data_IF_948360773318
#
_entry.id   IF_948360773318
#
_cell.length_a   1.000
_cell.length_b   1.000
_cell.length_c   1.000
_cell.angle_alpha   90.00
_cell.angle_beta   90.00
_cell.angle_gamma   90.00
#
_symmetry.space_group_name_H-M   'P 1'
#
loop_
_entity.id
_entity.type
_entity.pdbx_description
1 polymer ?
#
# COMPACT_ATOMS: atom_id res chain seq x y z
N UNK A 1 -4.92 0.41 -12.13
CA UNK A 1 -3.30 0.45 -12.66
C UNK A 1 -3.45 -0.35 -14.82
N UNK A 2 -3.24 0.74 -16.04
CA UNK A 2 -3.51 -0.04 -16.93
C UNK A 2 -2.26 -0.68 -17.35
N UNK A 3 -1.74 -2.39 -17.23
CA UNK A 3 -0.47 -2.69 -17.40
C UNK A 3 -1.13 -4.19 -17.89
N UNK A 4 -0.87 -3.85 -19.32
CA UNK A 4 -1.12 -4.94 -20.28
C UNK A 4 0.64 -4.94 -20.92
N UNK A 5 1.37 -5.50 -19.74
CA UNK A 5 2.62 -5.62 -20.20
C UNK A 5 2.97 -4.21 -21.13
N UNK A 6 2.41 -3.23 -21.16
CA UNK A 6 2.97 -2.11 -21.84
C UNK A 6 4.45 -1.45 -21.50
N UNK A 7 5.66 -1.16 -22.55
CA UNK A 7 6.90 -0.66 -22.20
C UNK A 7 6.30 0.61 -21.48
N UNK A 8 5.41 1.66 -21.57
CA UNK A 8 4.95 2.62 -20.16
C UNK A 8 4.17 2.30 -19.41
N UNK A 9 4.27 3.19 -18.31
CA UNK A 9 3.00 2.45 -17.22
C UNK A 9 2.60 4.23 -16.68
N UNK A 10 1.85 4.11 -17.04
CA UNK A 10 0.54 5.25 -17.01
C UNK A 10 -0.32 4.62 -15.40
N UNK A 11 -0.42 5.91 -14.72
CA UNK A 11 -1.43 5.63 -13.63
C UNK A 11 -2.28 6.58 -13.21
N UNK A 12 -3.51 6.54 -13.05
CA UNK A 12 -4.31 7.85 -12.23
C UNK A 12 -4.48 7.18 -10.53
N UNK A 13 -4.88 7.57 -10.01
CA UNK A 13 -5.73 7.85 -8.88
C UNK A 13 -6.71 6.54 -8.71
N UNK A 14 -7.55 7.00 -9.52
CA UNK A 14 -8.69 6.15 -9.73
C UNK A 14 -8.38 3.93 -9.87
N UNK A 15 -7.26 4.22 -10.51
CA UNK A 15 -7.14 3.16 -11.64
C UNK A 15 -5.73 2.24 -9.99
N UNK A 16 -5.26 3.29 -9.54
CA UNK A 16 -4.24 3.01 -8.47
C UNK A 16 -4.51 2.18 -6.98
N UNK A 17 -5.34 3.55 -6.48
CA UNK A 17 -6.02 3.57 -4.66
C UNK A 17 -6.36 2.23 -4.59
N UNK A 18 -7.47 1.72 -5.66
CA UNK A 18 -7.91 0.27 -4.92
C UNK A 18 -7.11 -0.93 -4.60
N UNK A 19 -5.73 -1.24 -5.59
CA UNK A 19 -4.77 -1.74 -5.72
C UNK A 19 -3.71 -1.25 -4.16
N UNK A 20 -3.48 -0.43 -4.25
CA UNK A 20 -2.43 0.26 -3.19
C UNK A 20 -3.48 -0.53 -1.81
N UNK A 21 -4.84 0.12 -1.35
CA UNK A 21 -5.09 -0.23 -0.74
C UNK A 21 -5.47 -1.74 0.06
N UNK A 22 -5.96 -2.54 -1.20
CA UNK A 22 -5.52 -4.14 -1.42
C UNK A 22 -4.20 -4.56 -0.38
N UNK A 23 -3.45 -4.14 -0.63
CA UNK A 23 -1.96 -4.34 -0.35
C UNK A 23 -1.56 -3.66 1.41
N UNK A 24 -2.41 -2.49 1.76
CA UNK A 24 -2.53 -2.33 2.99
C UNK A 24 -3.55 -2.98 3.85
N UNK A 25 -4.62 -3.46 3.60
CA UNK A 25 -5.45 -4.32 4.14
C UNK A 25 -4.67 -5.75 4.28
N UNK A 26 -4.09 -6.08 3.39
CA UNK A 26 -3.05 -7.53 3.35
C UNK A 26 -2.08 -7.62 4.70
N UNK A 27 -1.73 -5.68 4.53
CA UNK A 27 -0.78 -6.04 6.06
C UNK A 27 -1.28 -6.07 7.19
N UNK A 28 -2.64 -5.23 7.60
CA UNK A 28 -3.50 -4.65 8.39
C UNK A 28 -4.37 -6.00 9.11
N UNK A 29 -5.81 -5.55 8.23
CA UNK A 29 -7.14 -5.91 8.65
C UNK A 29 -7.42 -7.33 8.55
N UNK A 30 -6.52 -8.01 7.37
CA UNK A 30 -6.90 -9.27 6.88
C UNK A 30 -5.76 -10.35 7.85
N UNK A 31 -4.85 -9.73 8.06
CA UNK A 31 -3.42 -10.32 9.18
C UNK A 31 -3.68 -10.52 10.29
N UNK A 32 -4.33 -9.54 11.02
CA UNK A 32 -4.86 -9.15 12.40
C UNK A 32 -5.63 -10.17 12.63
N UNK A 33 -6.93 -10.29 11.47
CA UNK A 33 -8.36 -11.23 11.55
C UNK A 33 -7.77 -12.52 11.85
N UNK A 34 -6.83 -13.02 10.64
CA UNK A 34 -6.24 -14.14 10.69
C UNK A 34 -5.48 -14.76 11.57
N UNK A 35 -4.63 -13.87 12.03
CA UNK A 35 -3.89 -13.79 13.34
C UNK A 35 -4.61 -14.73 14.51
N UNK A 36 -5.42 -13.99 15.14
CA UNK A 36 -6.67 -13.85 16.48
C UNK A 36 -7.47 -15.07 16.03
N UNK A 37 -7.76 -15.71 14.72
CA UNK A 37 -8.53 -16.78 14.46
C UNK A 37 -7.20 -17.93 14.51
N UNK A 38 -5.86 -17.85 13.90
CA UNK A 38 -5.27 -19.03 13.87
C UNK A 38 -4.75 -19.98 15.19
N UNK A 39 -4.80 -18.89 15.54
CA UNK A 39 -3.91 -18.34 17.56
C UNK A 39 -4.31 -18.86 18.42
N UNK A 40 -5.89 -18.40 18.38
CA UNK A 40 -7.33 -18.32 19.32
C UNK A 40 -6.56 -17.39 20.30
N UNK A 41 -5.65 -15.88 19.77
CA UNK A 41 -5.72 -15.19 20.70
C UNK A 41 -6.87 -13.87 20.46
N UNK A 42 -6.85 -12.69 21.20
CA UNK A 42 -7.21 -11.66 21.53
C UNK A 42 -6.45 -10.58 20.04
N UNK A 43 -7.63 -10.51 19.20
CA UNK A 43 -6.38 -8.63 18.03
C UNK A 43 -5.83 -7.99 18.46
N UNK A 44 -4.76 -8.07 18.82
CA UNK A 44 -4.00 -6.32 19.42
C UNK A 44 -4.62 -5.15 18.61
N UNK A 45 -5.04 -5.54 17.40
CA UNK A 45 -6.01 -4.23 17.03
C UNK A 45 -7.34 -4.48 16.90
N UNK A 46 -8.29 -3.39 17.37
CA UNK A 46 -9.98 -3.26 17.21
C UNK A 46 -9.68 -3.00 15.65
N UNK A 47 -11.31 -3.37 15.37
CA UNK A 47 -11.50 -3.25 14.09
C UNK A 47 -11.73 -1.63 13.44
N UNK A 48 -12.37 -0.74 14.70
CA UNK A 48 -12.81 0.49 14.43
C UNK A 48 -11.30 1.04 14.39
N UNK A 49 -10.10 0.54 15.31
CA UNK A 49 -8.87 1.46 15.34
C UNK A 49 -8.19 1.19 13.74
N UNK A 50 -8.48 0.08 13.14
CA UNK A 50 -8.05 -0.41 11.62
C UNK A 50 -8.55 0.56 10.27
N UNK A 51 -9.98 0.57 10.88
CA UNK A 51 -11.09 1.63 10.00
C UNK A 51 -10.53 3.06 10.24
N UNK A 52 -10.21 3.38 11.09
CA UNK A 52 -9.79 4.65 11.29
C UNK A 52 -8.47 5.36 10.55
N UNK A 53 -7.20 4.26 11.23
CA UNK A 53 -6.12 4.26 10.48
C UNK A 53 -6.84 4.22 8.42
N UNK A 54 -7.56 3.36 8.09
CA UNK A 54 -7.86 3.37 6.78
C UNK A 54 -8.39 4.60 6.36
N UNK A 55 -9.18 5.33 7.55
CA UNK A 55 -9.64 6.99 6.81
C UNK A 55 -8.77 7.66 6.97
N UNK A 56 -7.82 7.74 7.77
CA UNK A 56 -6.78 8.58 8.11
C UNK A 56 -5.56 8.92 7.20
N UNK A 57 -5.21 7.86 6.97
CA UNK A 57 -3.52 7.50 6.38
C UNK A 57 -3.35 6.76 4.71
N UNK A 58 -4.78 6.40 4.25
CA UNK A 58 -4.14 5.75 3.28
C UNK A 58 -4.31 6.10 2.23
N UNK A 59 -5.62 7.30 1.89
CA UNK A 59 -5.57 8.11 0.92
C UNK A 59 -3.82 8.72 0.55
N UNK A 60 -3.68 9.32 1.88
CA UNK A 60 -2.01 9.98 2.01
C UNK A 60 -1.04 9.16 2.12
N UNK A 61 -0.88 8.00 2.01
CA UNK A 61 0.30 6.87 1.74
C UNK A 61 0.55 6.88 0.23
N UNK A 62 -0.87 6.60 -0.21
CA UNK A 62 -1.34 6.33 -1.72
C UNK A 62 -0.84 7.60 -2.67
N UNK A 63 -0.92 8.75 -1.97
CA UNK A 63 -0.56 10.18 -2.64
C UNK A 63 1.09 9.88 -2.57
N UNK A 64 1.32 10.05 -1.27
CA UNK A 64 3.14 9.81 -1.11
C UNK A 64 3.28 8.94 -1.88
N UNK A 65 3.24 8.03 -2.25
CA UNK A 65 4.22 7.08 -2.88
C UNK A 65 3.61 6.86 -4.72
N UNK A 66 2.41 7.54 -5.22
CA UNK A 66 2.54 8.34 -6.29
C UNK A 66 3.70 9.68 -6.60
N UNK A 67 3.55 10.19 -6.24
CA UNK A 67 4.41 11.33 -5.72
C UNK A 67 5.54 11.07 -5.77
N UNK A 68 6.35 10.04 -5.05
CA UNK A 68 7.48 9.80 -4.89
C UNK A 68 8.19 8.97 -5.91
N UNK A 69 7.01 8.01 -6.53
CA UNK A 69 7.26 7.39 -7.78
C UNK A 69 7.24 8.02 -9.40
N UNK A 70 6.21 9.06 -10.04
CA UNK A 70 5.95 9.43 -10.56
C UNK A 70 6.70 10.91 -10.75
N UNK A 71 7.33 11.93 -9.53
CA UNK A 71 7.72 12.63 -9.25
C UNK A 71 6.76 14.10 -9.98
N UNK A 72 7.32 14.27 -11.38
CA UNK A 72 6.92 15.88 -12.29
C UNK A 72 6.16 14.93 -13.42
N UNK A 73 6.51 13.57 -13.75
CA UNK A 73 5.91 12.96 -14.97
C UNK A 73 4.58 11.84 -14.93
N UNK A 74 4.03 12.17 -15.88
CA UNK A 74 2.41 11.67 -16.06
C UNK A 74 2.71 10.02 -16.24
N UNK A 75 3.94 9.63 -16.88
CA UNK A 75 4.43 7.98 -16.97
C UNK A 75 5.06 7.83 -17.25
N UNK A 76 6.08 6.49 -16.92
CA UNK A 76 7.51 6.31 -16.84
C UNK A 76 7.67 4.73 -17.35
N UNK A 77 8.67 4.51 -18.04
CA UNK A 77 9.36 3.55 -18.71
C UNK A 77 8.94 2.14 -17.63
N UNK A 78 8.56 1.08 -17.79
CA UNK A 78 8.65 0.05 -16.49
C UNK A 78 9.51 -0.30 -15.73
N UNK A 79 10.78 -0.11 -16.62
CA UNK A 79 12.36 -0.73 -16.33
C UNK A 79 12.31 0.69 -14.77
N UNK A 80 11.72 1.68 -15.29
CA UNK A 80 12.27 2.91 -14.83
C UNK A 80 11.37 3.06 -13.47
N UNK A 81 9.83 2.45 -13.51
CA UNK A 81 9.26 2.12 -12.67
C UNK A 81 9.38 1.52 -11.41
N UNK A 82 9.47 -0.07 -12.08
CA UNK A 82 10.43 -0.95 -10.89
C UNK A 82 11.67 -0.73 -10.19
N UNK A 83 12.61 0.25 -10.94
CA UNK A 83 13.21 0.53 -10.54
C UNK A 83 13.17 2.03 -8.84
N UNK A 84 11.97 2.64 -9.14
CA UNK A 84 11.86 3.59 -8.77
C UNK A 84 11.05 3.01 -7.23
N UNK A 85 10.37 2.61 -7.78
CA UNK A 85 9.13 1.46 -6.60
C UNK A 85 10.13 0.57 -5.64
N UNK A 86 11.28 -0.03 -6.30
CA UNK A 86 12.00 -0.82 -5.07
C UNK A 86 12.92 0.27 -4.30
N UNK A 87 13.14 1.35 -5.11
CA UNK A 87 14.58 2.23 -4.11
C UNK A 87 13.58 3.24 -3.52
N UNK A 88 12.59 3.27 -3.70
CA UNK A 88 12.48 4.92 -3.00
C UNK A 88 10.70 4.38 -2.34
N UNK A 89 9.65 3.52 -2.68
CA UNK A 89 8.81 2.45 -2.38
C UNK A 89 8.83 1.31 -1.67
N UNK A 90 10.10 0.71 -1.16
CA UNK A 90 10.27 -1.09 -0.71
C UNK A 90 9.57 -1.14 0.29
N UNK A 91 8.76 -0.41 1.36
CA UNK A 91 8.22 -0.74 2.25
C UNK A 91 7.24 -1.43 1.99
N UNK A 92 6.45 -1.28 0.46
CA UNK A 92 5.46 -1.77 0.70
C UNK A 92 5.37 -3.38 0.00
N UNK A 93 6.91 -4.28 0.49
CA UNK A 93 7.24 -5.29 0.37
C UNK A 93 7.64 -5.98 1.37
N UNK A 94 7.03 -5.24 2.47
CA UNK A 94 7.66 -5.74 3.50
C UNK A 94 6.17 -5.12 4.57
N UNK A 95 5.07 -6.25 5.13
CA UNK A 95 4.37 -6.14 6.41
C UNK A 95 4.46 -5.16 7.41
N UNK A 96 5.87 -5.50 8.45
CA UNK A 96 6.12 -4.76 9.02
C UNK A 96 6.38 -3.12 9.12
N UNK A 97 7.10 -2.79 7.79
CA UNK A 97 7.10 -1.45 7.11
C UNK A 97 6.02 -0.89 6.66
N UNK A 98 4.55 -1.11 6.25
CA UNK A 98 3.40 -0.95 5.90
C UNK A 98 2.59 -0.60 7.46
N UNK A 99 3.01 -1.48 8.43
CA UNK A 99 2.19 -1.20 9.70
C UNK A 99 3.54 -0.24 10.39
N UNK A 100 4.09 0.33 10.82
CA UNK A 100 5.02 1.22 10.88
C UNK A 100 4.47 2.57 10.39
N UNK A 101 4.37 2.60 9.11
CA UNK A 101 3.89 3.91 8.82
C UNK A 101 2.35 4.15 8.87
N UNK A 102 1.93 3.33 8.63
CA UNK A 102 0.31 3.35 9.64
C UNK A 102 0.31 3.34 10.91
N UNK A 103 1.09 3.46 12.22
CA UNK A 103 1.37 3.56 13.12
C UNK A 103 0.33 2.22 13.89
N UNK A 104 0.25 1.35 13.59
CA UNK A 104 0.25 0.11 14.12
C UNK A 104 1.21 -0.93 14.35
N UNK A 105 2.02 -0.56 15.25
CA UNK A 105 3.13 -0.97 15.92
C UNK A 105 2.52 -1.77 17.47
#
# INVERSE_FOLDING_TARGET
MQDNDQPKISCSDKDFKPAFFDILDQATAILFEAEALILGVERQFSEEQVSKVKEEKYDELAEEFLDAVFEYDSSLERKEWEKTVVKKQGFIFHPEKIREKLGLK
#
